data_IF_115850801734
#
_entry.id   IF_115850801734
#
_cell.length_a   1.000
_cell.length_b   1.000
_cell.length_c   1.000
_cell.angle_alpha   90.00
_cell.angle_beta   90.00
_cell.angle_gamma   90.00
#
_symmetry.space_group_name_H-M   'P 1'
#
loop_
_entity.id
_entity.type
_entity.pdbx_description
1 polymer ?
#
# COMPACT_ATOMS: atom_id res chain seq x y z
N UNK A 1 6.94 -1.32 -16.58
CA UNK A 1 6.43 -0.23 -15.47
C UNK A 1 7.56 0.95 -15.22
N UNK A 2 7.20 2.25 -16.23
CA UNK A 2 8.29 2.89 -15.67
C UNK A 2 7.33 4.32 -14.40
N UNK A 3 7.98 4.62 -13.65
CA UNK A 3 7.71 5.60 -12.64
C UNK A 3 7.04 6.86 -13.35
N UNK A 4 5.80 7.00 -13.65
CA UNK A 4 5.33 8.11 -14.01
C UNK A 4 5.84 9.17 -12.89
N UNK A 5 6.85 9.93 -13.00
CA UNK A 5 6.90 10.88 -12.56
C UNK A 5 5.76 12.22 -12.25
N UNK A 6 4.95 11.61 -12.97
CA UNK A 6 3.28 12.99 -13.32
C UNK A 6 1.94 11.72 -13.15
N UNK A 7 2.33 11.09 -12.73
CA UNK A 7 1.05 10.11 -12.40
C UNK A 7 -0.65 11.18 -11.89
N UNK A 8 -1.55 11.74 -12.93
CA UNK A 8 -2.95 12.28 -12.24
C UNK A 8 -3.60 11.56 -11.94
N UNK A 9 -4.43 12.54 -10.82
CA UNK A 9 -5.34 11.78 -9.79
C UNK A 9 -6.71 10.95 -10.72
N UNK A 10 -6.42 11.27 -12.13
CA UNK A 10 -7.53 10.19 -12.85
C UNK A 10 -7.10 8.79 -13.17
N UNK A 11 -5.53 8.64 -13.51
CA UNK A 11 -4.65 8.03 -13.88
C UNK A 11 -5.14 7.15 -12.79
N UNK A 12 -4.71 7.42 -10.70
CA UNK A 12 -4.97 6.68 -10.15
C UNK A 12 -5.90 6.02 -9.85
N UNK A 13 -7.34 6.93 -10.18
CA UNK A 13 -8.88 6.27 -10.65
C UNK A 13 -8.99 5.11 -10.91
N UNK A 14 -8.21 4.96 -12.32
CA UNK A 14 -8.24 4.17 -13.25
C UNK A 14 -7.10 3.04 -12.26
N UNK A 15 -6.38 3.23 -12.07
CA UNK A 15 -5.40 2.03 -11.57
C UNK A 15 -6.40 1.72 -10.45
N UNK A 16 -7.05 2.10 -9.29
CA UNK A 16 -7.46 1.38 -8.20
C UNK A 16 -8.60 0.84 -8.65
N UNK A 17 -8.97 1.19 -9.66
CA UNK A 17 -10.54 0.66 -10.47
C UNK A 17 -10.04 -0.40 -11.01
N UNK A 18 -9.11 -1.14 -11.60
CA UNK A 18 -8.22 -2.08 -12.32
C UNK A 18 -7.65 -2.97 -11.01
N UNK A 19 -7.22 -2.74 -10.45
CA UNK A 19 -6.21 -3.35 -9.82
C UNK A 19 -6.79 -3.66 -8.25
N UNK A 20 -7.72 -2.46 -7.70
CA UNK A 20 -7.79 -2.87 -6.86
C UNK A 20 -8.15 -4.38 -5.82
N UNK A 21 -8.58 -5.02 -6.77
CA UNK A 21 -8.50 -6.52 -5.82
C UNK A 21 -7.20 -7.24 -6.06
N UNK A 22 -6.20 -6.76 -6.31
CA UNK A 22 -4.79 -7.00 -6.87
C UNK A 22 -4.24 -6.58 -5.35
N UNK A 23 -4.49 -5.14 -5.01
CA UNK A 23 -4.33 -4.35 -3.71
C UNK A 23 -4.22 -5.18 -2.77
N UNK A 24 -5.66 -5.48 -2.87
CA UNK A 24 -6.15 -5.98 -1.73
C UNK A 24 -5.48 -6.79 -0.77
N UNK A 25 -5.35 -7.84 -2.14
CA UNK A 25 -4.51 -9.18 -2.03
C UNK A 25 -3.26 -8.93 -1.44
N UNK A 26 -2.68 -7.79 -2.41
CA UNK A 26 -1.36 -7.43 -1.53
C UNK A 26 -1.80 -7.23 -0.14
N UNK A 27 -2.42 -6.23 0.13
CA UNK A 27 -2.44 -5.55 1.48
C UNK A 27 -2.11 -7.02 2.57
N UNK A 28 -3.46 -8.07 1.92
CA UNK A 28 -3.39 -9.46 3.14
C UNK A 28 -2.00 -9.84 3.05
N UNK A 29 -1.36 -9.47 2.23
CA UNK A 29 0.00 -10.33 2.39
C UNK A 29 1.01 -9.53 3.24
N UNK A 30 0.66 -8.59 2.98
CA UNK A 30 1.76 -7.45 3.91
C UNK A 30 1.70 -7.83 5.16
N UNK A 31 0.10 -7.90 5.46
CA UNK A 31 -0.29 -8.19 6.62
C UNK A 31 0.41 -9.17 7.06
N UNK A 32 0.24 -10.20 6.52
CA UNK A 32 0.31 -11.85 7.29
C UNK A 32 2.37 -11.57 7.37
N UNK A 33 3.12 -10.96 6.40
CA UNK A 33 4.09 -11.23 6.20
C UNK A 33 4.95 -10.20 7.11
N UNK A 34 4.45 -9.40 7.81
CA UNK A 34 4.42 -8.22 9.38
C UNK A 34 4.12 -9.19 10.36
N UNK A 35 3.23 -9.86 10.86
CA UNK A 35 2.73 -10.78 11.49
C UNK A 35 3.94 -11.70 11.73
N UNK A 36 4.73 -12.26 10.94
CA UNK A 36 5.28 -13.48 10.91
C UNK A 36 6.66 -12.34 11.23
N UNK A 37 7.00 -11.59 10.92
CA UNK A 37 8.49 -10.64 10.99
C UNK A 37 8.27 -10.25 12.58
N UNK A 38 7.12 -9.42 13.11
CA UNK A 38 6.62 -9.05 14.34
C UNK A 38 6.78 -10.79 15.78
N UNK A 39 6.69 -11.56 15.00
CA UNK A 39 6.73 -13.04 15.79
C UNK A 39 8.27 -13.17 16.30
N UNK A 40 9.13 -13.13 14.87
CA UNK A 40 10.47 -13.86 15.14
C UNK A 40 11.62 -12.39 15.62
N UNK A 41 11.20 -11.16 15.55
CA UNK A 41 12.11 -10.11 15.92
C UNK A 41 13.10 -10.34 16.71
N UNK A 42 12.76 -10.86 17.96
CA UNK A 42 13.60 -11.35 19.34
C UNK A 42 14.76 -12.16 18.57
N UNK A 43 14.67 -12.76 17.39
CA UNK A 43 16.01 -13.21 16.77
C UNK A 43 16.86 -13.00 16.26
N UNK A 44 16.25 -11.39 15.68
CA UNK A 44 16.98 -10.65 14.87
C UNK A 44 17.39 -9.71 15.26
N UNK A 45 17.99 -8.67 14.54
CA UNK A 45 18.61 -7.81 14.39
C UNK A 45 18.21 -6.17 14.63
N UNK A 46 18.85 -5.33 14.54
CA UNK A 46 17.95 -4.19 14.21
C UNK A 46 17.23 -3.84 12.87
N UNK A 47 18.55 -4.03 12.27
CA UNK A 47 17.78 -4.05 10.60
C UNK A 47 16.74 -4.87 9.85
N UNK A 48 16.45 -6.13 10.66
CA UNK A 48 15.27 -6.97 10.54
C UNK A 48 14.39 -6.12 11.04
N UNK A 49 14.09 -5.37 12.56
CA UNK A 49 13.23 -4.29 13.00
C UNK A 49 12.87 -3.26 12.47
N UNK A 50 13.99 -2.69 11.54
CA UNK A 50 13.39 -1.95 10.35
C UNK A 50 12.75 -2.18 9.11
N UNK A 51 13.13 -3.64 9.01
CA UNK A 51 12.27 -3.85 7.98
C UNK A 51 10.88 -4.40 8.78
N UNK A 52 10.58 -4.70 9.56
CA UNK A 52 9.43 -5.29 10.30
C UNK A 52 8.37 -3.58 9.98
N UNK A 53 9.00 -2.65 10.56
CA UNK A 53 8.22 -1.77 10.42
C UNK A 53 8.03 -1.08 8.98
N UNK A 54 9.12 -1.30 8.10
CA UNK A 54 8.54 -0.93 6.25
C UNK A 54 7.27 -2.07 6.26
N UNK A 55 7.06 -3.33 6.89
CA UNK A 55 6.13 -4.16 6.37
C UNK A 55 5.14 -2.90 6.50
N UNK A 56 4.91 -2.67 8.22
CA UNK A 56 3.58 -2.16 9.04
C UNK A 56 3.42 -1.43 7.81
N UNK A 57 4.40 -0.19 7.09
CA UNK A 57 3.98 0.91 6.77
C UNK A 57 3.67 0.84 5.01
N UNK A 58 4.07 -0.25 4.20
CA UNK A 58 3.54 -0.78 3.28
C UNK A 58 1.96 -1.21 3.60
N UNK A 59 1.69 -1.95 4.84
CA UNK A 59 0.47 -2.46 4.81
C UNK A 59 -1.00 -1.50 5.56
N UNK A 60 -0.06 -0.08 5.65
CA UNK A 60 -1.07 1.16 6.23
C UNK A 60 -1.61 1.78 4.97
N UNK A 61 -0.46 1.94 3.71
CA UNK A 61 -0.70 2.87 2.94
C UNK A 61 -1.48 1.58 1.73
N UNK A 62 -1.06 0.59 1.96
CA UNK A 62 -2.26 -0.22 1.01
C UNK A 62 -3.80 -0.51 1.36
N UNK A 63 -3.89 -0.07 2.78
CA UNK A 63 -5.10 -0.27 3.96
C UNK A 63 -5.69 1.42 3.38
N UNK A 64 -5.19 2.32 3.73
CA UNK A 64 -5.70 3.65 2.75
C UNK A 64 -6.06 3.60 1.66
N UNK A 65 -5.15 3.02 0.37
CA UNK A 65 -5.93 3.05 -0.53
C UNK A 65 -7.12 2.38 -0.64
N UNK A 66 -7.28 1.15 -0.16
CA UNK A 66 -8.22 0.14 -0.19
C UNK A 66 -9.35 1.08 0.79
N UNK A 67 -9.67 1.79 1.81
CA UNK A 67 -10.47 2.13 2.85
C UNK A 67 -10.84 3.37 1.65
N UNK A 68 -10.44 4.48 0.58
CA UNK A 68 -11.07 4.91 0.12
C UNK A 68 -11.91 4.35 -1.09
N UNK A 69 -11.49 2.99 -1.80
CA UNK A 69 -12.51 2.18 -2.49
C UNK A 69 -14.04 2.06 -1.76
N UNK A 70 -13.66 1.53 -0.64
CA UNK A 70 -15.06 1.00 -0.07
C UNK A 70 -16.05 2.47 0.71
N UNK A 71 -15.28 3.21 0.96
CA UNK A 71 -15.81 4.84 1.65
C UNK A 71 -16.30 5.17 0.12
N UNK A 72 -15.96 5.83 -0.98
CA UNK A 72 -16.19 5.36 -2.66
C UNK A 72 -17.68 4.55 -3.00
N UNK A 73 -17.87 3.22 -2.39
CA UNK A 73 -18.86 2.27 -2.36
C UNK A 73 -19.54 2.78 -1.96
N UNK A 74 -19.38 3.03 -0.12
CA UNK A 74 -20.01 3.14 0.70
C UNK A 74 -21.16 4.85 -0.03
N UNK A 75 -20.29 5.50 -0.13
CA UNK A 75 -21.15 7.17 -0.56
C UNK A 75 -22.30 6.67 -2.22
N UNK A 76 -21.73 5.68 -3.19
CA UNK A 76 -22.78 5.10 -3.92
C UNK A 76 -23.57 4.40 -3.60
N UNK A 77 -23.77 3.55 -2.53
CA UNK A 77 -24.73 2.79 -1.55
C UNK A 77 -25.90 3.77 -1.08
N UNK A 78 -25.69 4.80 -0.36
CA UNK A 78 -26.18 5.71 0.67
C UNK A 78 -26.61 7.07 0.04
N UNK A 79 -26.01 7.58 -1.06
CA UNK A 79 -26.53 8.75 -1.70
C UNK A 79 -26.55 8.81 -3.23
N UNK A 80 -26.08 7.62 -3.75
CA UNK A 80 -26.22 7.33 -5.45
C UNK A 80 -25.05 7.09 -6.08
N UNK A 81 -25.07 6.75 -6.91
CA UNK A 81 -24.07 6.33 -8.27
C UNK A 81 -23.67 8.14 -8.64
N UNK A 82 -24.08 8.94 -8.26
CA UNK A 82 -23.84 10.10 -8.55
C UNK A 82 -23.63 11.24 -7.78
N UNK A 83 -22.73 10.33 -6.37
CA UNK A 83 -22.79 11.12 -5.33
C UNK A 83 -21.34 12.64 -5.23
N UNK A 84 -20.65 11.97 -6.31
CA UNK A 84 -19.20 13.03 -6.53
C UNK A 84 -19.88 14.42 -7.14
N UNK A 85 -21.23 14.48 -8.17
CA UNK A 85 -21.91 15.68 -8.79
C UNK A 85 -23.05 16.11 -7.16
N UNK A 86 -23.03 15.60 -5.97
CA UNK A 86 -23.99 15.73 -5.29
C UNK A 86 -22.99 16.44 -4.22
N UNK A 87 -21.71 15.91 -3.79
CA UNK A 87 -20.58 16.59 -2.97
C UNK A 87 -19.49 16.56 -3.73
N UNK A 88 -18.64 17.44 -4.67
CA UNK A 88 -17.64 18.05 -5.53
C UNK A 88 -17.23 18.28 -4.43
N UNK A 89 -17.04 18.99 -3.26
CA UNK A 89 -15.55 18.87 -1.99
C UNK A 89 -15.33 17.68 -2.03
N UNK A 90 -15.84 16.98 -0.97
CA UNK A 90 -15.73 15.66 -0.58
C UNK A 90 -14.98 15.02 -1.96
N UNK A 91 -15.57 14.84 -3.09
CA UNK A 91 -15.21 13.91 -4.43
C UNK A 91 -13.67 14.97 -4.70
N UNK A 92 -13.26 16.02 -4.63
CA UNK A 92 -11.99 16.55 -4.71
C UNK A 92 -11.21 15.94 -3.21
N UNK A 93 -11.26 16.16 -1.88
CA UNK A 93 -10.42 15.45 -1.29
C UNK A 93 -10.28 14.20 -1.12
N UNK A 94 -11.30 13.27 -2.02
CA UNK A 94 -10.95 11.80 -1.85
C UNK A 94 -9.94 11.56 -2.75
N UNK A 95 -10.17 12.13 -4.18
CA UNK A 95 -9.00 12.08 -5.51
C UNK A 95 -7.57 12.72 -4.72
N UNK A 96 -7.85 14.01 -4.11
CA UNK A 96 -6.60 14.28 -3.68
C UNK A 96 -5.87 13.37 -2.56
N UNK A 97 -6.74 13.02 -1.45
CA UNK A 97 -6.01 11.73 -1.00
C UNK A 97 -5.75 10.23 -1.52
N UNK A 98 -6.82 10.11 -2.63
CA UNK A 98 -6.14 8.73 -3.13
C UNK A 98 -4.51 9.11 -4.15
N UNK A 99 -4.51 10.28 -4.72
CA UNK A 99 -3.35 10.66 -5.53
C UNK A 99 -1.97 10.72 -4.32
N UNK A 100 -2.16 11.50 -3.24
CA UNK A 100 -1.24 11.31 -1.93
C UNK A 100 -0.74 10.15 -1.47
N UNK A 101 -1.59 8.84 -1.31
CA UNK A 101 -1.28 7.73 -0.98
C UNK A 101 -0.61 6.54 -2.15
N UNK A 102 -1.10 7.38 -3.25
CA UNK A 102 -0.14 6.72 -4.39
C UNK A 102 1.19 6.75 -4.57
N UNK A 103 0.87 8.11 -4.91
CA UNK A 103 2.82 8.66 -4.42
C UNK A 103 3.72 8.01 -3.37
N UNK A 104 3.28 8.06 -2.51
CA UNK A 104 3.81 7.43 -0.83
C UNK A 104 3.89 5.66 -1.70
N UNK A 105 2.98 5.20 -1.60
CA UNK A 105 3.35 3.85 -2.13
C UNK A 105 4.08 3.33 -3.22
N UNK A 106 3.87 4.43 -4.09
CA UNK A 106 4.90 4.02 -5.67
C UNK A 106 6.68 3.99 -5.32
N UNK A 107 7.37 4.78 -4.68
CA UNK A 107 8.76 4.03 -4.18
C UNK A 107 8.87 2.70 -3.91
N UNK A 108 8.10 2.83 -2.82
CA UNK A 108 8.20 1.25 -1.69
C UNK A 108 7.73 0.42 -2.65
N UNK A 109 6.63 0.08 -3.74
CA UNK A 109 6.29 -0.62 -4.79
C UNK A 109 7.83 -1.00 -5.71
N UNK A 110 8.00 0.37 -6.01
CA UNK A 110 10.04 0.17 -6.58
C UNK A 110 11.02 -0.76 -5.99
N UNK A 111 10.85 -0.25 -4.77
CA UNK A 111 11.77 -1.16 -4.08
C UNK A 111 11.45 -1.83 -3.52
N UNK A 112 10.31 -2.88 -3.82
CA UNK A 112 10.19 -4.59 -3.64
C UNK A 112 10.24 -4.79 -4.69
N UNK A 113 10.61 -4.27 -6.11
CA UNK A 113 10.37 -4.77 -7.05
C UNK A 113 12.34 -5.21 -8.01
N UNK A 114 12.70 -4.22 -7.28
CA UNK A 114 14.56 -4.79 -7.50
C UNK A 114 14.55 -5.55 -6.84
N UNK A 115 15.57 -6.47 -7.65
CA UNK A 115 15.90 -7.51 -7.58
C UNK A 115 17.14 -7.59 -6.36
N UNK A 116 18.01 -6.80 -6.64
CA UNK A 116 18.84 -6.39 -5.59
C UNK A 116 18.29 -6.20 -4.13
N UNK A 117 17.38 -5.79 -3.88
CA UNK A 117 16.70 -5.59 -2.46
C UNK A 117 15.93 -6.74 -2.38
N UNK A 118 15.05 -7.13 -3.25
CA UNK A 118 14.92 -8.80 -3.17
C UNK A 118 15.53 -10.31 -2.09
N UNK A 119 16.78 -9.97 -2.90
CA UNK A 119 18.07 -10.52 -2.84
C UNK A 119 18.83 -10.07 -1.30
N UNK A 120 18.58 -9.11 -0.78
CA UNK A 120 19.24 -8.50 0.53
C UNK A 120 17.95 -9.03 1.18
N UNK A 121 16.73 -9.07 1.59
CA UNK A 121 15.73 -9.10 2.30
C UNK A 121 15.39 -10.19 2.57
N UNK A 122 15.71 -11.51 1.58
CA UNK A 122 16.23 -12.93 1.77
C UNK A 122 17.01 -13.25 2.64
N UNK A 123 18.81 -12.59 2.01
CA UNK A 123 20.36 -12.75 2.89
C UNK A 123 19.68 -12.65 4.58
N UNK A 124 19.10 -11.23 4.84
CA UNK A 124 18.04 -10.68 6.23
C UNK A 124 17.87 -11.84 6.75
N UNK A 125 16.27 -12.54 6.27
CA UNK A 125 15.55 -13.32 6.84
C UNK A 125 16.22 -14.52 6.79
N UNK A 126 17.53 -15.33 6.14
CA UNK A 126 18.18 -16.29 5.82
C UNK A 126 18.85 -16.55 7.34
N UNK A 127 19.36 -15.50 7.77
CA UNK A 127 20.33 -15.02 8.55
C UNK A 127 19.99 -14.50 10.06
N UNK A 128 19.25 -15.46 10.95
CA UNK A 128 18.85 -15.32 12.16
C UNK A 128 20.37 -15.49 13.04
N UNK A 129 20.22 -14.13 14.63
CA UNK A 129 21.03 -14.32 14.96
C UNK A 129 20.70 -15.45 16.08
N UNK A 130 21.18 -16.49 16.24
CA UNK A 130 20.66 -17.45 17.37
C UNK A 130 22.63 -16.75 18.40
N UNK A 131 21.49 -16.02 19.40
CA UNK A 131 22.34 -15.53 20.47
C UNK A 131 23.33 -17.12 21.20
#
# INVERSE_FOLDING_TARGET
>A
WTPDSEITGDRVEIYLAEYGTILHALRKQAKRVRYQTEFFKDFYDSVYTEQTQEFRTLQDLLGQLQDSQVFSSFLTQEIGPKWEESIPSLNRYMREQQLEQWQKWQPIQQKYLSTQFRDNLRMLILRPRWG
#
